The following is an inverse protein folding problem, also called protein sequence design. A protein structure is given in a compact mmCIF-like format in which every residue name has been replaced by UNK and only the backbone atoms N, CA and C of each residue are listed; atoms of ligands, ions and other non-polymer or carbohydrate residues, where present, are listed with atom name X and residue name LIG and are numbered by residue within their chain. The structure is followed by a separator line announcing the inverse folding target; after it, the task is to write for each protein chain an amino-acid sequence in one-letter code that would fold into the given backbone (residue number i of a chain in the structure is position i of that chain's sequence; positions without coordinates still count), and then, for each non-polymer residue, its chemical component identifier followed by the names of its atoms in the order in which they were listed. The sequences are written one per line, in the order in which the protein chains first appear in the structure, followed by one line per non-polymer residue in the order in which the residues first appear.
data_IF_308241720468
#
_entry.id   IF_308241720468
#
_cell.length_a   1.000
_cell.length_b   1.000
_cell.length_c   1.000
_cell.angle_alpha   90.00
_cell.angle_beta   90.00
_cell.angle_gamma   90.00
#
_symmetry.space_group_name_H-M   'P 1'
#
loop_
_entity.id
_entity.type
_entity.pdbx_description
1 polymer ?
#
# COMPACT_ATOMS: atom_id res chain seq x y z
N UNK A 1 -53.84 8.21 27.19
CA UNK A 1 -53.10 7.55 26.66
C UNK A 1 -52.51 7.10 25.36
N UNK A 2 -51.15 8.38 25.12
CA UNK A 2 -50.73 8.05 24.07
C UNK A 2 -49.57 8.70 23.72
N UNK A 3 -49.11 7.93 23.66
CA UNK A 3 -47.27 7.99 23.54
C UNK A 3 -47.23 8.24 22.12
N UNK A 4 -46.49 9.44 21.30
CA UNK A 4 -45.49 9.43 20.19
C UNK A 4 -45.84 10.66 19.67
N UNK A 5 -44.58 11.43 20.03
CA UNK A 5 -44.32 12.72 19.08
C UNK A 5 -43.02 13.47 19.50
N UNK A 6 -41.87 12.44 19.90
CA UNK A 6 -41.03 13.07 19.56
C UNK A 6 -40.21 12.90 18.51
N UNK A 7 -40.23 14.05 17.68
CA UNK A 7 -39.79 14.02 16.27
C UNK A 7 -38.30 14.40 16.50
N UNK A 8 -37.11 13.34 16.44
CA UNK A 8 -36.34 13.93 16.86
C UNK A 8 -35.67 14.36 14.90
N UNK A 9 -35.76 15.72 15.06
CA UNK A 9 -35.28 16.89 13.98
C UNK A 9 -33.91 16.78 14.48
N UNK A 10 -33.00 15.63 14.60
CA UNK A 10 -31.54 15.84 14.53
C UNK A 10 -31.40 15.63 12.82
N UNK A 11 -32.11 17.11 12.22
CA UNK A 11 -31.49 17.00 10.54
C UNK A 11 -30.18 16.93 10.14
N UNK A 12 -30.18 15.81 9.30
CA UNK A 12 -29.44 16.05 8.15
C UNK A 12 -27.72 16.70 7.82
N UNK A 13 -27.45 17.48 8.67
CA UNK A 13 -26.24 18.09 8.82
C UNK A 13 -25.09 17.16 9.06
N UNK A 14 -25.08 16.25 10.22
CA UNK A 14 -23.85 15.47 9.77
C UNK A 14 -23.91 14.67 9.01
N UNK A 15 -24.43 14.31 7.92
CA UNK A 15 -24.75 13.36 6.59
C UNK A 15 -24.22 14.30 5.62
N UNK A 16 -24.28 15.53 5.10
CA UNK A 16 -24.00 16.37 4.33
C UNK A 16 -22.75 17.28 4.55
N UNK A 17 -22.22 16.64 6.09
CA UNK A 17 -20.52 17.23 6.46
C UNK A 17 -19.96 16.01 5.73
N UNK A 18 -19.99 14.78 5.18
CA UNK A 18 -19.58 14.04 5.43
C UNK A 18 -19.15 13.71 3.60
N UNK A 19 -19.63 14.70 2.99
CA UNK A 19 -19.10 15.31 1.08
C UNK A 19 -18.20 16.29 1.83
N UNK A 20 -17.24 16.40 2.98
CA UNK A 20 -16.41 17.15 3.14
C UNK A 20 -15.23 16.93 2.33
N UNK A 21 -14.92 17.32 1.69
CA UNK A 21 -13.52 17.02 0.84
C UNK A 21 -12.27 15.98 1.37
N UNK A 22 -12.19 15.35 1.55
CA UNK A 22 -11.68 14.55 2.18
C UNK A 22 -9.65 15.17 1.99
N UNK A 23 -9.23 15.41 2.81
CA UNK A 23 -7.90 16.25 2.14
C UNK A 23 -7.08 15.12 2.17
N UNK A 24 -6.20 15.83 1.01
CA UNK A 24 -5.03 14.26 1.00
C UNK A 24 -4.76 13.60 1.92
N UNK A 25 -4.28 14.32 2.79
CA UNK A 25 -3.46 13.83 3.87
C UNK A 25 -4.85 12.78 5.08
N UNK A 26 -5.97 12.93 4.59
CA UNK A 26 -6.94 11.86 5.31
C UNK A 26 -7.38 11.17 4.74
N UNK A 27 -7.25 10.81 3.17
CA UNK A 27 -7.52 9.99 2.74
C UNK A 27 -6.21 8.88 2.65
N UNK A 28 -4.82 9.41 2.69
CA UNK A 28 -3.74 8.51 2.87
C UNK A 28 -3.51 7.79 4.36
N UNK A 29 -3.83 8.66 5.11
CA UNK A 29 -4.25 8.28 6.73
C UNK A 29 -5.05 7.32 6.56
N UNK A 30 -5.93 7.31 6.10
CA UNK A 30 -6.98 6.05 5.81
C UNK A 30 -6.87 4.73 5.04
N UNK A 31 -6.04 5.42 3.81
CA UNK A 31 -5.08 4.32 3.29
C UNK A 31 -4.44 2.89 4.39
N UNK A 32 -3.47 4.04 4.62
CA UNK A 32 -2.21 3.35 5.80
C UNK A 32 -3.23 2.39 6.84
N UNK A 33 -4.07 3.35 7.34
CA UNK A 33 -4.82 2.50 8.31
C UNK A 33 -5.48 1.02 8.32
N UNK A 34 -5.90 1.26 7.18
CA UNK A 34 -6.80 0.09 6.17
C UNK A 34 -5.65 -1.11 5.34
N UNK A 35 -4.63 -0.35 5.49
CA UNK A 35 -3.31 -1.58 4.73
C UNK A 35 -2.74 -2.35 6.02
N UNK A 36 -3.02 -1.10 7.53
CA UNK A 36 -2.05 -2.12 8.98
C UNK A 36 -3.11 -3.01 9.22
N UNK A 37 -4.56 -2.39 9.12
CA UNK A 37 -5.62 -3.64 10.01
C UNK A 37 -6.27 -4.41 8.81
N UNK A 38 -5.59 -4.31 7.51
CA UNK A 38 -6.18 -5.49 6.35
C UNK A 38 -7.38 -5.15 5.95
N UNK A 39 -7.49 -4.15 5.87
CA UNK A 39 -8.84 -4.11 5.65
C UNK A 39 -9.37 -3.47 4.21
N UNK A 40 -10.48 -3.49 3.56
CA UNK A 40 -10.53 -3.46 2.15
C UNK A 40 -11.14 -2.16 2.34
N UNK A 41 -11.00 -1.37 0.97
CA UNK A 41 -11.03 -0.11 0.29
C UNK A 41 -12.22 -0.18 -0.82
N UNK A 42 -12.67 0.93 -0.72
CA UNK A 42 -13.49 0.98 -2.11
C UNK A 42 -12.93 1.98 -3.24
N UNK A 43 -12.70 1.09 -4.12
CA UNK A 43 -11.63 2.05 -5.05
C UNK A 43 -11.80 3.78 -5.71
N UNK A 44 -13.58 3.29 -5.43
CA UNK A 44 -14.15 4.71 -6.30
C UNK A 44 -14.03 5.85 -5.18
N UNK A 45 -13.90 5.38 -3.93
CA UNK A 45 -13.56 6.90 -3.10
C UNK A 45 -12.04 7.04 -2.71
N UNK A 46 -11.36 6.97 -3.93
CA UNK A 46 -10.04 7.32 -3.77
C UNK A 46 -9.54 8.16 -4.91
N UNK A 47 -9.23 9.35 -4.48
CA UNK A 47 -8.73 10.33 -5.69
C UNK A 47 -7.37 10.86 -5.57
N UNK A 48 -6.55 9.87 -5.69
CA UNK A 48 -5.26 10.14 -5.49
C UNK A 48 -4.56 11.21 -6.68
N UNK A 49 -3.67 12.06 -6.05
CA UNK A 49 -3.28 13.21 -6.82
C UNK A 49 -2.04 13.01 -6.92
N UNK A 50 -1.43 12.82 -8.32
CA UNK A 50 0.21 12.44 -8.51
C UNK A 50 1.21 12.62 -7.43
N UNK A 51 1.25 14.03 -7.32
CA UNK A 51 2.02 14.56 -6.23
C UNK A 51 1.87 14.13 -5.11
N UNK A 52 0.48 14.35 -4.68
CA UNK A 52 0.42 13.70 -2.98
C UNK A 52 0.94 12.06 -2.65
N UNK A 53 0.91 11.25 -4.21
CA UNK A 53 1.27 10.15 -4.12
C UNK A 53 2.74 10.28 -4.76
N UNK A 54 3.17 10.36 -4.95
CA UNK A 54 4.78 10.64 -4.69
C UNK A 54 5.41 11.60 -3.62
N UNK A 55 4.19 12.19 -3.46
CA UNK A 55 5.24 12.81 -1.63
C UNK A 55 4.93 12.18 -0.62
N UNK A 56 3.90 10.81 -0.53
CA UNK A 56 3.54 10.04 0.21
C UNK A 56 5.01 8.68 0.21
N UNK A 57 4.79 8.06 -1.49
CA UNK A 57 6.00 7.42 -1.57
C UNK A 57 7.25 7.70 -0.96
N UNK A 58 7.64 9.08 -0.98
CA UNK A 58 8.49 9.67 -0.44
C UNK A 58 9.02 9.46 0.99
N UNK A 59 7.74 9.67 1.89
CA UNK A 59 7.93 9.85 3.22
C UNK A 59 7.68 8.18 3.65
N UNK A 60 7.56 7.33 2.93
CA UNK A 60 7.16 5.87 3.23
C UNK A 60 9.27 5.43 3.26
N UNK A 61 9.86 5.83 2.22
CA UNK A 61 10.69 5.84 1.78
C UNK A 61 11.84 6.29 3.09
N UNK A 62 11.51 7.27 3.62
CA UNK A 62 12.16 8.28 4.44
C UNK A 62 12.17 7.20 5.94
N UNK A 63 10.77 6.90 6.00
CA UNK A 63 10.49 6.01 7.43
C UNK A 63 11.44 4.63 7.53
N UNK A 64 11.10 3.92 6.33
CA UNK A 64 11.99 3.00 6.15
C UNK A 64 13.29 3.01 6.03
N UNK A 65 14.31 4.31 5.80
CA UNK A 65 15.76 4.91 6.45
C UNK A 65 15.77 4.93 7.23
N UNK A 66 14.68 5.90 7.84
CA UNK A 66 15.29 6.37 9.66
C UNK A 66 15.11 5.20 10.67
N UNK A 67 14.40 3.95 10.33
CA UNK A 67 14.17 2.60 11.18
C UNK A 67 15.30 2.26 10.79
N UNK A 68 15.75 1.91 9.64
CA UNK A 68 16.68 1.24 9.34
C UNK A 68 18.00 1.60 9.71
N UNK A 69 18.08 2.72 9.79
CA UNK A 69 19.60 3.76 10.15
C UNK A 69 19.58 3.82 11.38
N UNK A 70 18.29 3.63 12.02
CA UNK A 70 18.60 3.49 13.72
C UNK A 70 19.16 2.31 14.27
N UNK A 71 18.44 1.44 13.59
CA UNK A 71 18.83 -0.39 14.20
C UNK A 71 20.20 -0.51 13.74
N UNK A 72 20.53 -0.02 11.97
CA UNK A 72 21.97 -0.19 11.93
C UNK A 72 23.46 0.22 13.37
N UNK A 73 22.77 1.59 13.09
CA UNK A 73 23.72 2.42 15.07
C UNK A 73 23.06 1.51 15.61
N UNK A 74 22.53 1.13 16.21
CA UNK A 74 22.59 0.26 17.62
C UNK A 74 22.69 -0.98 17.58
N UNK A 75 23.03 -1.65 15.97
CA UNK A 75 23.65 -3.02 16.23
C UNK A 75 24.87 -2.26 15.57
N UNK A 76 25.84 -1.49 15.71
CA UNK A 76 26.97 -0.84 15.50
C UNK A 76 27.39 -1.18 13.84
N UNK A 77 26.44 -1.06 12.98
CA UNK A 77 27.31 -1.48 11.34
C UNK A 77 26.81 0.02 10.94
N UNK A 78 27.26 0.12 9.76
CA UNK A 78 27.71 1.78 9.02
C UNK A 78 26.51 1.80 8.57
N UNK A 79 26.46 3.44 8.78
CA UNK A 79 25.21 3.91 8.99
C UNK A 79 24.78 4.21 7.21
N UNK A 80 23.27 4.05 6.81
CA UNK A 80 23.19 4.27 5.51
C UNK A 80 23.24 5.39 5.25
N UNK A 81 24.26 5.59 3.69
CA UNK A 81 23.91 6.88 2.89
C UNK A 81 22.97 7.39 2.65
N UNK A 82 22.73 8.39 2.07
CA UNK A 82 21.54 8.88 1.53
C UNK A 82 21.39 8.26 -0.02
N UNK A 83 21.98 7.81 -0.29
CA UNK A 83 22.19 7.34 -1.50
C UNK A 83 20.65 5.96 -1.78
N UNK A 84 21.24 4.90 -0.59
CA UNK A 84 19.95 4.43 0.17
C UNK A 84 18.01 4.87 -0.37
N UNK A 85 18.00 5.82 0.65
CA UNK A 85 16.77 6.88 0.24
C UNK A 85 16.09 6.78 -0.45
N UNK A 86 17.33 7.53 -2.01
CA UNK A 86 16.96 7.80 -3.03
C UNK A 86 16.71 6.38 -3.87
N UNK A 87 17.40 5.47 -3.73
CA UNK A 87 17.17 4.25 -4.47
C UNK A 87 15.59 3.34 -4.08
N UNK A 88 15.67 3.35 -3.11
CA UNK A 88 14.56 2.69 -2.57
C UNK A 88 13.20 3.83 -2.39
N UNK A 89 13.39 5.53 -3.10
CA UNK A 89 12.27 6.32 -3.47
C UNK A 89 11.83 5.75 -4.71
N UNK A 90 12.89 5.55 -5.67
CA UNK A 90 13.05 5.32 -7.51
C UNK A 90 12.60 3.98 -7.26
N UNK A 91 13.05 3.16 -6.43
CA UNK A 91 12.36 1.67 -6.51
C UNK A 91 10.60 1.70 -6.20
N UNK A 92 10.19 2.43 -5.04
CA UNK A 92 8.60 2.79 -4.84
C UNK A 92 8.01 3.32 -6.15
N UNK A 93 8.61 4.14 -6.57
CA UNK A 93 7.72 4.68 -7.97
C UNK A 93 7.91 3.57 -8.76
N UNK A 94 8.82 3.53 -9.19
CA UNK A 94 8.99 2.60 -10.67
C UNK A 94 8.53 1.63 -10.51
N UNK A 95 8.47 1.04 -9.24
CA UNK A 95 7.04 -0.77 -9.19
C UNK A 95 6.15 0.04 -8.96
N UNK A 96 5.47 0.83 -8.52
CA UNK A 96 4.26 1.48 -8.24
C UNK A 96 3.51 1.46 -10.22
N UNK A 97 4.60 2.02 -10.50
CA UNK A 97 4.11 2.32 -12.43
C UNK A 97 4.31 1.15 -12.68
N UNK A 98 4.92 0.39 -13.00
CA UNK A 98 4.88 -1.26 -13.67
C UNK A 98 3.75 -1.90 -13.32
N UNK A 99 3.71 -1.77 -11.82
CA UNK A 99 2.52 -3.09 -11.68
C UNK A 99 0.76 -2.46 -11.75
N UNK A 100 1.24 -0.65 -11.69
CA UNK A 100 -0.35 -0.17 -11.74
C UNK A 100 -0.82 -0.20 -13.76
N UNK A 101 0.51 -0.21 -14.17
CA UNK A 101 0.31 -1.14 -16.11
C UNK A 101 -0.27 -2.04 -15.66
N UNK A 102 0.43 -2.94 -15.20
CA UNK A 102 0.02 -4.17 -15.31
C UNK A 102 -1.60 -4.63 -14.78
N UNK A 103 -2.00 -3.88 -13.57
CA UNK A 103 -2.93 -4.31 -12.68
C UNK A 103 -4.20 -3.39 -13.60
N UNK A 104 -4.12 -2.58 -14.29
CA UNK A 104 -4.75 -1.76 -15.44
C UNK A 104 -4.70 -2.63 -16.57
N UNK A 105 -3.85 -3.29 -16.91
CA UNK A 105 -3.94 -4.37 -18.30
C UNK A 105 -4.88 -4.95 -18.12
N UNK A 106 -4.95 -5.89 -16.62
CA UNK A 106 -5.54 -7.15 -16.34
C UNK A 106 -7.27 -6.65 -16.48
N UNK A 107 -7.14 -5.57 -15.51
CA UNK A 107 -8.78 -4.70 -14.78
C UNK A 107 -9.43 -4.01 -15.93
N UNK A 108 -8.76 -3.28 -16.67
CA UNK A 108 -9.43 -2.18 -17.58
C UNK A 108 -10.92 -2.46 -18.30
N UNK A 109 -10.70 -4.25 -19.18
CA UNK A 109 -11.84 -4.69 -19.65
C UNK A 109 -13.14 -4.74 -17.82
N UNK A 110 -12.87 -4.52 -16.76
CA UNK A 110 -13.86 -5.22 -15.73
C UNK A 110 -14.10 -3.45 -15.49
N UNK A 111 -13.03 -2.51 -14.97
CA UNK A 111 -13.00 -1.31 -14.27
C UNK A 111 -12.50 -0.22 -14.53
N UNK A 112 -13.24 0.72 -14.79
CA UNK A 112 -11.80 1.97 -15.60
C UNK A 112 -11.13 3.10 -13.93
N UNK A 113 -10.62 2.39 -13.66
CA UNK A 113 -9.95 3.42 -12.56
C UNK A 113 -8.64 3.97 -13.26
N UNK A 114 -7.92 5.45 -12.61
CA UNK A 114 -6.79 6.02 -12.83
C UNK A 114 -5.91 5.35 -12.28
N UNK A 115 -4.70 5.49 -13.34
CA UNK A 115 -3.33 4.51 -13.02
C UNK A 115 -2.79 4.58 -11.72
N UNK A 116 -3.30 6.01 -11.32
CA UNK A 116 -3.09 6.48 -9.38
C UNK A 116 -3.82 5.32 -9.01
N UNK A 117 -4.63 5.24 -9.14
CA UNK A 117 -5.69 4.50 -8.19
C UNK A 117 -4.53 3.43 -8.08
N UNK A 118 -4.56 2.50 -8.78
CA UNK A 118 -3.52 0.94 -8.61
C UNK A 118 -2.16 2.15 -8.27
N UNK A 119 -1.46 2.51 -8.63
CA UNK A 119 0.00 2.52 -8.32
C UNK A 119 -0.44 3.24 -6.55
N UNK A 120 -1.08 4.08 -6.34
CA UNK A 120 -1.57 4.64 -4.51
C UNK A 120 -1.51 3.50 -3.96
N UNK A 121 -2.68 2.11 -3.93
CA UNK A 121 -2.68 1.17 -3.51
C UNK A 121 -1.37 0.14 -3.54
N UNK A 122 -0.65 -0.10 -4.11
CA UNK A 122 0.65 -0.81 -4.62
C UNK A 122 1.83 -0.22 -3.55
N UNK A 123 1.59 1.09 -3.45
CA UNK A 123 2.93 1.95 -2.80
C UNK A 123 1.74 1.46 -1.06
N UNK A 124 0.87 1.71 -0.76
CA UNK A 124 0.70 1.53 0.60
C UNK A 124 0.70 -0.47 1.30
N UNK A 125 1.07 -1.54 0.27
CA UNK A 125 1.14 -2.69 -0.06
C UNK A 125 1.81 -2.81 1.33
N UNK A 126 3.32 -2.19 1.07
CA UNK A 126 4.83 -2.20 1.82
C UNK A 126 4.85 -2.02 3.17
N UNK A 127 3.63 -1.34 3.98
CA UNK A 127 3.56 -0.99 5.00
C UNK A 127 4.60 -2.09 6.41
N UNK A 128 4.03 -3.37 5.68
CA UNK A 128 5.12 -4.31 6.53
C UNK A 128 6.54 -4.50 6.34
N UNK A 129 7.25 -4.15 5.00
CA UNK A 129 8.35 -4.31 4.96
C UNK A 129 9.14 -3.96 5.63
N UNK A 130 9.03 -3.13 6.65
CA UNK A 130 10.06 -2.53 7.94
C UNK A 130 10.65 -3.86 8.77
N UNK A 131 9.87 -4.51 8.88
CA UNK A 131 9.34 -5.66 9.46
C UNK A 131 10.76 -6.95 9.30
N UNK A 132 11.03 -7.12 7.68
CA UNK A 132 11.91 -7.91 7.19
C UNK A 132 13.08 -7.61 7.55
N UNK A 133 13.03 -6.30 7.04
CA UNK A 133 14.53 -5.70 6.95
C UNK A 133 15.76 -5.09 8.44
N UNK A 134 14.30 -5.58 8.96
CA UNK A 134 15.37 -5.06 10.85
C UNK A 134 15.41 -6.68 10.95
N UNK A 135 14.63 -7.68 10.74
CA UNK A 135 15.03 -9.11 11.36
C UNK A 135 16.21 -9.77 10.06
N UNK A 136 16.21 -8.74 8.93
CA UNK A 136 18.09 -9.28 8.47
C UNK A 136 19.13 -8.77 8.91
N UNK A 137 18.80 -7.19 9.51
CA UNK A 137 20.19 -6.99 10.63
C UNK A 137 20.80 -7.77 11.24
N UNK A 138 20.01 -8.71 11.99
CA UNK A 138 20.23 -9.31 13.33
C UNK A 138 19.99 -10.87 12.95
N UNK A 139 19.44 -11.48 11.52
CA UNK A 139 19.40 -12.58 11.06
C UNK A 139 19.37 -12.65 9.96
N UNK A 140 20.44 -12.69 9.19
CA UNK A 140 20.33 -12.58 7.44
C UNK A 140 20.43 -13.86 6.95
N UNK A 141 20.73 -14.83 7.49
CA UNK A 141 20.36 -16.16 6.70
C UNK A 141 18.76 -16.86 7.23
N UNK A 142 17.82 -16.26 7.80
CA UNK A 142 16.66 -16.53 7.86
C UNK A 142 15.68 -15.39 7.73
N UNK A 143 16.66 -14.37 7.17
CA UNK A 143 15.73 -13.73 6.98
C UNK A 143 14.65 -13.28 5.53
N UNK A 144 15.08 -14.53 4.81
CA UNK A 144 14.29 -14.60 3.13
C UNK A 144 12.88 -14.89 3.82
N UNK A 145 12.73 -15.88 4.82
CA UNK A 145 11.66 -16.29 5.02
C UNK A 145 10.16 -14.88 5.85
N UNK A 146 10.71 -13.83 6.63
CA UNK A 146 9.92 -12.26 6.26
C UNK A 146 9.91 -11.94 5.27
N UNK A 147 10.40 -12.10 4.28
CA UNK A 147 10.45 -11.59 3.08
C UNK A 147 9.22 -12.18 2.37
N UNK A 148 9.49 -12.99 2.07
CA UNK A 148 7.85 -14.22 1.94
C UNK A 148 6.69 -14.00 2.40
N UNK A 149 6.92 -13.45 3.65
CA UNK A 149 5.59 -13.44 4.30
C UNK A 149 4.92 -12.14 4.36
N UNK A 150 5.83 -11.60 4.17
CA UNK A 150 5.26 -9.66 3.95
C UNK A 150 4.74 -9.55 2.36
N UNK A 151 5.59 -10.34 1.61
CA UNK A 151 5.10 -10.36 0.25
C UNK A 151 3.89 -10.97 -0.15
N UNK A 152 3.23 -11.89 1.22
CA UNK A 152 2.05 -12.89 1.09
C UNK A 152 0.69 -11.65 1.55
N UNK A 153 1.48 -11.11 3.04
CA UNK A 153 0.22 -10.59 3.32
C UNK A 153 -0.03 -9.19 2.48
N UNK A 154 0.67 -8.63 1.70
CA UNK A 154 0.92 -7.73 0.75
C UNK A 154 0.04 -7.82 -0.46
N UNK A 155 0.40 -9.05 -0.98
CA UNK A 155 -0.32 -9.75 -2.09
C UNK A 155 -1.83 -10.18 -1.66
N UNK A 156 -2.20 -10.58 0.12
CA UNK A 156 -3.63 -10.68 0.27
C UNK A 156 -4.38 -9.05 0.35
N UNK A 157 -3.59 -8.85 0.63
CA UNK A 157 -4.44 -6.90 0.58
C UNK A 157 -4.44 -6.42 -0.37
N UNK A 158 -3.72 -6.30 -1.62
CA UNK A 158 -3.70 -5.74 -2.90
C UNK A 158 -4.49 -6.45 -3.59
N UNK A 159 -4.83 -7.72 -3.40
CA UNK A 159 -5.95 -8.60 -3.83
C UNK A 159 -7.31 -8.21 -3.51
N UNK A 160 -7.54 -8.30 -2.22
CA UNK A 160 -8.73 -8.36 -1.72
C UNK A 160 -9.39 -6.69 -1.94
N UNK A 161 -8.30 -5.33 -1.53
CA UNK A 161 -8.96 -4.57 -2.66
C UNK A 161 -9.23 -4.06 -4.00
N UNK A 162 -8.18 -4.32 -4.89
CA UNK A 162 -8.07 -4.67 -6.18
C UNK A 162 -9.33 -5.49 -6.92
N UNK A 163 -9.93 -6.45 -6.07
CA UNK A 163 -10.91 -7.67 -6.70
C UNK A 163 -11.92 -7.32 -5.96
N UNK A 164 -12.38 -6.40 -5.16
CA UNK A 164 -13.35 -6.14 -4.03
C UNK A 164 -14.54 -5.38 -5.16
N UNK A 165 -15.53 -6.31 -4.98
CA UNK A 165 -16.61 -7.19 -6.13
C UNK A 165 -16.48 -6.58 -7.55
N UNK A 166 -14.96 -7.53 -7.90
CA UNK A 166 -15.03 -8.30 -9.64
C UNK A 166 -15.45 -9.04 -9.53
N UNK A 167 -16.51 -9.90 -10.41
CA UNK A 167 -16.78 -10.76 -11.03
C UNK A 167 -15.54 -10.95 -12.22
N UNK A 168 -14.50 -11.84 -12.45
CA UNK A 168 -13.77 -12.01 -13.20
C UNK A 168 -14.59 -13.06 -14.37
N UNK A 169 -14.62 -13.00 -15.24
CA UNK A 169 -15.14 -13.89 -16.43
C UNK A 169 -14.81 -15.07 -16.86
N UNK A 170 -13.45 -15.46 -16.19
CA UNK A 170 -12.71 -16.93 -16.39
C UNK A 170 -11.37 -16.98 -15.65
N UNK A 171 -11.43 -17.93 -14.96
CA UNK A 171 -10.56 -18.87 -14.01
C UNK A 171 -9.16 -18.37 -14.23
N UNK A 172 -8.80 -18.17 -15.91
CA UNK A 172 -7.36 -17.60 -16.41
C UNK A 172 -7.11 -16.54 -15.99
N UNK A 173 -8.18 -15.38 -16.56
CA UNK A 173 -8.15 -14.58 -15.73
C UNK A 173 -7.97 -14.22 -14.40
N UNK A 174 -8.57 -14.47 -13.21
CA UNK A 174 -8.08 -14.91 -11.70
C UNK A 174 -7.00 -14.92 -11.19
N UNK A 175 -6.70 -16.41 -11.79
CA UNK A 175 -5.00 -16.72 -11.96
C UNK A 175 -3.92 -16.17 -12.48
N UNK A 176 -4.16 -15.39 -13.56
CA UNK A 176 -2.88 -14.67 -14.27
C UNK A 176 -3.05 -13.15 -13.08
N UNK A 177 -4.30 -12.54 -12.75
CA UNK A 177 -4.30 -11.76 -11.68
C UNK A 177 -3.56 -11.96 -10.18
N UNK A 178 -3.89 -13.24 -9.67
CA UNK A 178 -3.24 -13.64 -8.39
C UNK A 178 -1.56 -14.04 -8.37
N UNK A 179 -1.31 -14.22 -10.15
CA UNK A 179 0.51 -14.79 -10.17
C UNK A 179 0.73 -13.43 -9.88
N UNK A 180 0.25 -12.30 -11.45
CA UNK A 180 1.06 -10.91 -11.23
C UNK A 180 1.29 -10.42 -10.13
N UNK A 181 0.05 -10.41 -8.98
CA UNK A 181 0.34 -9.76 -7.70
C UNK A 181 1.45 -10.40 -7.00
N UNK A 182 1.21 -11.58 -6.84
CA UNK A 182 2.50 -11.90 -6.27
C UNK A 182 4.03 -11.77 -6.65
N UNK A 183 4.15 -11.95 -7.95
CA UNK A 183 5.33 -11.38 -8.62
C UNK A 183 6.07 -10.28 -8.19
N UNK A 184 4.80 -9.28 -8.45
CA UNK A 184 4.96 -7.95 -8.34
C UNK A 184 5.21 -7.39 -6.89
N UNK A 185 4.57 -8.05 -6.31
CA UNK A 185 4.32 -7.94 -4.41
C UNK A 185 5.79 -8.40 -3.94
N UNK A 186 6.17 -10.14 -4.59
CA UNK A 186 7.19 -10.29 -3.56
C UNK A 186 9.02 -9.89 -4.31
N UNK A 187 8.96 -9.24 -5.71
CA UNK A 187 9.59 -8.57 -6.46
C UNK A 187 10.25 -7.32 -5.85
N UNK A 188 8.97 -6.64 -5.24
CA UNK A 188 8.93 -5.09 -4.60
C UNK A 188 9.70 -5.73 -3.34
N UNK A 189 9.27 -5.99 -2.47
CA UNK A 189 9.67 -6.86 -1.01
C UNK A 189 10.83 -6.77 -0.83
N UNK A 190 11.39 -7.61 -2.17
CA UNK A 190 13.21 -7.91 -1.85
C UNK A 190 13.97 -6.59 -2.87
N UNK A 191 13.44 -6.10 -3.84
CA UNK A 191 13.78 -4.96 -4.23
C UNK A 191 14.17 -3.80 -3.27
N UNK A 192 13.30 -3.51 -2.41
CA UNK A 192 13.03 -2.36 -1.07
C UNK A 192 13.73 -2.82 -0.31
N UNK A 193 13.99 -4.30 0.13
CA UNK A 193 14.81 -4.71 0.82
C UNK A 193 16.27 -4.19 0.64
N UNK A 194 16.67 -5.15 -0.27
CA UNK A 194 18.25 -4.86 -0.90
C UNK A 194 18.22 -3.07 -0.71
N UNK A 195 17.83 -2.23 -1.30
CA UNK A 195 18.15 -1.09 -1.17
C UNK A 195 18.40 -0.35 0.08
N UNK A 196 17.90 -0.74 1.24
CA UNK A 196 18.21 -0.63 2.57
C UNK A 196 19.38 -1.61 3.26
N UNK A 197 20.11 -2.75 2.49
CA UNK A 197 20.95 -3.18 3.27
C UNK A 197 21.80 -3.50 2.68
N UNK A 198 22.24 -3.17 1.12
CA UNK A 198 23.40 -3.02 -0.23
C UNK A 198 23.65 -1.82 -0.16
#
# INVERSE_FOLDING_TARGET
MVKRGGSSVLPRVTQQLGTTQESAIGQESRLIKNAIFLDSIRMETLKPRPFAWAFFAFIFSLFIYIITGTVKYLHKEPILSVDHLFFCFLAYIGLSLIASFIYKQILDDIRKYSIFVYATIYTHSFFYIVVPIIIEIFFPNISFIFYFAAAMISEYWVSTVLTQEIVFPTNKKMFLFRLSTFLLQFLGVILIGRSMNY
#
